data_IF_971691892675
#
_entry.id   IF_971691892675
#
_cell.length_a   1.000
_cell.length_b   1.000
_cell.length_c   1.000
_cell.angle_alpha   90.00
_cell.angle_beta   90.00
_cell.angle_gamma   90.00
#
_symmetry.space_group_name_H-M   'P 1'
#
loop_
_entity.id
_entity.type
_entity.pdbx_description
1 polymer ?
#
# COMPACT_ATOMS: atom_id res chain seq x y z
N UNK A 1 23.17 21.19 49.34
CA UNK A 1 23.34 19.86 48.28
C UNK A 1 22.08 20.33 46.78
N UNK A 2 22.57 20.72 45.90
CA UNK A 2 21.21 20.76 44.76
C UNK A 2 21.42 19.39 44.03
N UNK A 3 20.12 18.76 43.98
CA UNK A 3 19.89 17.05 43.66
C UNK A 3 19.93 17.78 41.77
N UNK A 4 20.38 17.35 40.82
CA UNK A 4 20.96 17.86 39.55
C UNK A 4 19.73 16.11 38.94
N UNK A 5 18.98 16.40 38.25
CA UNK A 5 18.15 15.71 37.74
C UNK A 5 18.70 15.42 36.41
N UNK A 6 19.03 13.90 35.80
CA UNK A 6 19.79 13.53 34.37
C UNK A 6 18.81 13.41 33.76
N UNK A 7 18.42 13.86 32.54
CA UNK A 7 17.60 13.41 31.39
C UNK A 7 17.91 12.95 30.55
N UNK A 8 17.85 11.43 30.61
CA UNK A 8 17.86 10.93 29.98
C UNK A 8 17.08 10.26 28.47
N UNK A 9 17.42 11.08 27.62
CA UNK A 9 16.96 10.42 26.19
C UNK A 9 15.81 11.40 25.48
N UNK A 10 16.22 13.12 25.87
CA UNK A 10 15.51 13.50 24.71
C UNK A 10 16.06 13.89 23.81
N UNK A 11 17.21 14.08 23.24
CA UNK A 11 17.54 14.16 21.96
C UNK A 11 16.92 12.76 21.00
N UNK A 12 17.14 12.01 21.60
CA UNK A 12 16.40 10.36 20.80
C UNK A 12 14.75 10.49 21.06
N UNK A 13 14.01 11.47 21.72
CA UNK A 13 12.68 11.67 21.55
C UNK A 13 12.92 13.14 20.51
N UNK A 14 13.57 13.95 20.73
CA UNK A 14 13.09 14.96 19.79
C UNK A 14 13.80 14.42 18.21
N UNK A 15 14.45 13.61 18.36
CA UNK A 15 14.70 13.57 16.89
C UNK A 15 13.85 12.07 16.08
N UNK A 16 13.14 11.35 17.47
CA UNK A 16 11.75 10.59 16.77
C UNK A 16 10.57 11.01 16.24
N UNK A 17 10.26 12.61 17.17
CA UNK A 17 9.65 13.95 16.68
C UNK A 17 9.72 14.48 15.69
N UNK A 18 10.67 15.14 15.68
CA UNK A 18 11.20 15.32 14.05
C UNK A 18 10.51 14.39 12.89
N UNK A 19 11.27 13.40 12.59
CA UNK A 19 10.80 12.10 12.15
C UNK A 19 9.26 12.09 11.87
N UNK A 20 8.47 12.09 13.22
CA UNK A 20 7.55 11.91 12.60
C UNK A 20 6.50 13.22 12.39
N UNK A 21 6.98 14.22 12.80
CA UNK A 21 6.76 15.52 12.10
C UNK A 21 6.93 16.01 10.39
N UNK A 22 7.87 15.23 9.73
CA UNK A 22 8.07 14.97 8.83
C UNK A 22 7.56 13.06 8.49
N UNK A 23 6.18 13.17 8.10
CA UNK A 23 5.42 11.87 7.35
C UNK A 23 5.66 12.14 5.92
N UNK A 24 6.69 12.32 5.47
CA UNK A 24 6.98 12.19 4.22
C UNK A 24 7.71 10.12 3.93
N UNK A 25 8.24 10.08 5.30
CA UNK A 25 8.83 8.73 5.13
C UNK A 25 7.59 7.46 4.82
N UNK A 26 6.10 8.00 6.07
CA UNK A 26 4.63 7.60 5.70
C UNK A 26 4.74 7.74 3.79
N UNK A 27 4.45 8.41 3.37
CA UNK A 27 4.23 8.72 2.11
C UNK A 27 5.47 7.76 1.15
N UNK A 28 5.88 7.99 1.05
CA UNK A 28 7.00 7.03 0.27
C UNK A 28 6.49 5.74 0.50
N UNK A 29 6.34 4.91 1.96
CA UNK A 29 5.93 3.94 1.90
C UNK A 29 4.45 3.38 0.87
N UNK A 30 3.71 4.41 1.19
CA UNK A 30 2.25 3.71 0.25
C UNK A 30 2.60 4.31 -0.68
N UNK A 31 3.54 5.19 -0.98
CA UNK A 31 3.46 5.45 -2.67
C UNK A 31 4.19 3.87 -3.38
N UNK A 32 5.01 3.41 -2.52
CA UNK A 32 6.05 2.41 -2.92
C UNK A 32 5.05 0.93 -2.88
N UNK A 33 4.30 0.97 -1.47
CA UNK A 33 3.32 -0.45 -1.36
C UNK A 33 2.40 0.03 -2.76
N UNK A 34 1.18 1.18 -2.84
CA UNK A 34 0.55 0.99 -4.01
C UNK A 34 0.71 0.56 -5.38
N UNK A 35 2.56 1.16 -5.62
CA UNK A 35 3.10 0.42 -7.12
C UNK A 35 3.22 -0.94 -7.28
N UNK A 36 3.85 -1.60 -5.85
CA UNK A 36 3.55 -2.74 -5.69
C UNK A 36 2.22 -3.48 -5.72
N UNK A 37 1.65 -2.86 -5.36
CA UNK A 37 0.00 -3.85 -5.30
C UNK A 37 -0.59 -3.67 -6.98
N UNK A 38 -0.30 -2.42 -7.23
CA UNK A 38 -0.70 -2.33 -9.14
C UNK A 38 0.05 -3.03 -9.57
N UNK A 39 1.42 -3.22 -9.57
CA UNK A 39 2.38 -4.42 -10.51
C UNK A 39 1.90 -5.87 -10.31
N UNK A 40 1.58 -6.51 -9.45
CA UNK A 40 1.01 -7.39 -8.79
C UNK A 40 -0.64 -7.52 -9.49
N UNK A 41 -1.36 -6.70 -9.23
CA UNK A 41 -2.78 -6.82 -9.86
C UNK A 41 -2.47 -7.26 -11.47
N UNK A 42 -1.77 -6.45 -11.84
CA UNK A 42 -1.07 -6.84 -12.83
C UNK A 42 -0.74 -7.93 -14.10
N UNK A 43 0.45 -8.34 -12.56
CA UNK A 43 0.48 -10.10 -12.75
C UNK A 43 -0.03 -10.98 -13.07
N UNK A 44 -1.14 -10.62 -12.03
CA UNK A 44 -1.91 -11.80 -11.87
C UNK A 44 -3.31 -11.47 -13.08
N UNK A 45 -3.69 -10.69 -13.59
CA UNK A 45 -4.32 -10.56 -14.34
C UNK A 45 -4.06 -11.57 -15.25
N UNK A 46 -5.64 -12.22 -15.99
CA UNK A 46 -5.87 -13.33 -16.86
C UNK A 46 -5.02 -12.31 -18.35
N UNK A 47 -4.36 -12.34 -19.00
CA UNK A 47 -4.16 -12.00 -20.25
C UNK A 47 -4.69 -12.86 -21.47
N UNK A 48 -6.03 -11.79 -22.13
CA UNK A 48 -6.28 -12.79 -23.57
C UNK A 48 -5.58 -11.50 -24.34
N UNK A 49 -6.55 -10.29 -24.98
CA UNK A 49 -5.96 -9.41 -25.26
C UNK A 49 -5.25 -8.41 -24.91
N UNK A 50 -4.75 -8.16 -23.41
CA UNK A 50 -4.69 -7.81 -22.49
C UNK A 50 -4.96 -6.18 -22.31
N UNK A 51 -6.58 -5.96 -22.36
CA UNK A 51 -7.11 -4.66 -22.11
C UNK A 51 -7.42 -5.06 -20.61
N UNK A 52 -7.78 -6.44 -19.80
CA UNK A 52 -7.96 -5.78 -18.40
C UNK A 52 -6.52 -6.05 -17.81
N UNK A 53 -5.78 -5.85 -18.19
CA UNK A 53 -4.41 -5.73 -17.39
C UNK A 53 -3.59 -4.27 -17.59
N UNK A 54 -4.13 -3.83 -18.61
CA UNK A 54 -3.87 -2.32 -19.37
C UNK A 54 -4.81 -0.90 -18.69
N UNK A 55 -5.75 -1.41 -18.26
CA UNK A 55 -6.78 -0.91 -17.99
C UNK A 55 -6.96 -0.85 -16.14
N UNK A 56 -5.97 -1.35 -15.24
CA UNK A 56 -5.66 -1.52 -13.94
C UNK A 56 -5.06 -0.23 -13.94
N UNK A 57 -5.13 0.99 -12.96
CA UNK A 57 -4.55 2.09 -12.78
C UNK A 57 -4.45 1.79 -11.43
N UNK A 58 -3.40 3.05 -10.95
CA UNK A 58 -2.78 3.07 -9.97
C UNK A 58 -3.29 4.66 -9.52
N UNK A 59 -3.64 5.08 -7.96
CA UNK A 59 -3.82 6.94 -7.82
C UNK A 59 -3.70 7.22 -6.65
N UNK A 60 -2.98 8.14 -6.32
CA UNK A 60 -2.69 8.56 -5.10
C UNK A 60 -3.87 9.71 -4.75
N UNK A 61 -3.94 9.23 -3.49
CA UNK A 61 -5.28 9.98 -2.72
C UNK A 61 -4.48 10.88 -1.36
N UNK A 62 -5.74 11.31 -0.73
CA UNK A 62 -5.19 12.14 0.85
C UNK A 62 -3.80 12.83 0.99
N UNK A 63 -3.46 13.18 -0.24
CA UNK A 63 -1.97 14.12 -0.16
C UNK A 63 -0.83 13.49 0.01
N UNK A 64 -0.60 11.74 -0.38
CA UNK A 64 0.08 10.65 -0.34
C UNK A 64 -0.01 9.61 0.78
N UNK A 65 -1.07 9.98 1.56
CA UNK A 65 -1.41 8.96 2.93
C UNK A 65 -2.45 7.69 1.88
N UNK A 66 -2.89 7.90 0.71
CA UNK A 66 -3.71 6.54 0.05
C UNK A 66 -3.40 6.59 -0.86
N UNK A 67 -2.63 4.64 -1.45
CA UNK A 67 -2.32 4.66 -2.57
C UNK A 67 -3.67 3.37 -3.33
N UNK A 68 -4.32 3.48 -4.06
CA UNK A 68 -5.69 3.19 -4.51
C UNK A 68 -4.98 2.52 -6.17
N UNK A 69 -5.40 0.96 -6.00
CA UNK A 69 -5.40 0.48 -7.66
C UNK A 69 -6.21 0.23 -7.64
N UNK A 70 -7.13 0.42 -8.94
CA UNK A 70 -8.66 -0.28 -9.62
C UNK A 70 -8.28 -0.68 -10.64
N UNK A 71 -9.55 -1.45 -10.88
CA UNK A 71 -9.59 -1.56 -12.84
C UNK A 71 -10.84 -0.93 -13.64
N UNK A 72 -10.61 -0.34 -14.41
CA UNK A 72 -11.73 0.77 -15.16
C UNK A 72 -12.15 -0.52 -16.04
N UNK A 73 -12.12 -1.43 -16.02
CA UNK A 73 -12.47 -2.02 -17.26
C UNK A 73 -13.57 -3.13 -16.56
N UNK A 74 -14.90 -2.47 -17.11
CA UNK A 74 -16.68 -2.38 -16.50
C UNK A 74 -16.33 -4.20 -15.67
N UNK A 75 -16.05 -5.22 -16.90
CA UNK A 75 -16.35 -6.16 -16.59
C UNK A 75 -15.30 -7.27 -15.76
N UNK A 76 -14.01 -5.90 -15.05
CA UNK A 76 -13.08 -6.91 -14.12
C UNK A 76 -13.44 -7.38 -12.94
N UNK A 77 -14.87 -6.79 -12.63
CA UNK A 77 -15.64 -7.07 -11.28
C UNK A 77 -16.14 -8.79 -11.42
N UNK A 78 -16.46 -8.75 -12.90
CA UNK A 78 -16.92 -10.42 -12.79
C UNK A 78 -15.77 -11.64 -13.02
N UNK A 79 -14.54 -10.68 -13.56
CA UNK A 79 -13.42 -11.64 -13.96
C UNK A 79 -12.75 -11.89 -12.40
N UNK A 80 -12.73 -10.89 -11.85
CA UNK A 80 -11.96 -11.12 -10.10
C UNK A 80 -12.78 -11.88 -9.35
N UNK A 81 -14.03 -12.04 -9.16
CA UNK A 81 -15.56 -12.74 -8.48
C UNK A 81 -16.07 -13.63 -8.86
N UNK A 82 -15.89 -14.10 -10.34
CA UNK A 82 -16.58 -14.62 -10.85
C UNK A 82 -18.31 -14.41 -10.89
N UNK A 83 -18.95 -15.42 -11.95
CA UNK A 83 -20.36 -15.11 -12.11
C UNK A 83 -21.18 -16.80 -12.30
N UNK A 84 -22.18 -17.20 -12.19
CA UNK A 84 -23.20 -18.13 -12.54
C UNK A 84 -22.18 -19.05 -13.42
N UNK A 85 -21.82 -18.28 -14.57
CA UNK A 85 -21.46 -19.26 -15.59
C UNK A 85 -19.84 -19.31 -16.03
N UNK A 86 -19.27 -18.37 -14.85
CA UNK A 86 -17.69 -18.45 -14.78
C UNK A 86 -16.66 -18.38 -13.50
N UNK A 87 -15.96 -19.16 -13.18
CA UNK A 87 -15.55 -19.68 -12.43
C UNK A 87 -14.51 -18.24 -12.16
N UNK A 88 -14.33 -18.00 -10.37
CA UNK A 88 -13.65 -16.28 -10.41
C UNK A 88 -11.86 -16.67 -10.51
N UNK A 89 -11.54 -15.63 -11.13
CA UNK A 89 -10.25 -15.17 -11.59
C UNK A 89 -9.23 -13.91 -10.78
N UNK A 90 -9.46 -14.47 -9.18
CA UNK A 90 -9.19 -13.25 -8.28
C UNK A 90 -7.90 -12.26 -7.98
N UNK A 91 -7.57 -11.64 -9.20
CA UNK A 91 -6.29 -10.90 -9.42
C UNK A 91 -6.26 -10.00 -8.56
N UNK A 92 -7.08 -9.07 -8.44
CA UNK A 92 -6.83 -7.92 -7.39
C UNK A 92 -7.10 -8.19 -5.97
N UNK A 93 -7.93 -9.23 -5.99
CA UNK A 93 -8.21 -10.50 -4.59
C UNK A 93 -6.92 -10.35 -4.02
N UNK A 94 -6.26 -11.46 -4.70
CA UNK A 94 -5.13 -12.05 -4.38
C UNK A 94 -3.92 -11.04 -4.13
N UNK A 95 -3.85 -10.03 -5.38
CA UNK A 95 -2.51 -9.17 -5.17
C UNK A 95 -2.54 -8.05 -3.73
N UNK A 96 -4.10 -7.80 -3.45
CA UNK A 96 -4.62 -7.21 -2.12
C UNK A 96 -4.39 -7.62 -0.69
N UNK A 97 -4.53 -9.53 -1.10
CA UNK A 97 -4.11 -9.88 0.31
C UNK A 97 -2.84 -10.09 0.34
N UNK A 98 -2.14 -10.79 -0.26
CA UNK A 98 -0.17 -10.09 -0.11
C UNK A 98 -0.11 -8.72 -0.73
N UNK A 99 -0.29 -8.05 -0.56
CA UNK A 99 0.31 -6.47 -0.74
C UNK A 99 0.05 -6.19 0.55
N UNK A 100 -1.45 -6.64 1.53
CA UNK A 100 -1.97 -5.70 2.94
C UNK A 100 -0.68 -6.36 3.87
N UNK A 101 -0.07 -7.40 3.67
CA UNK A 101 0.61 -8.46 4.77
C UNK A 101 1.97 -7.12 4.87
N UNK A 102 2.80 -7.01 3.26
CA UNK A 102 4.03 -6.14 3.46
C UNK A 102 3.56 -4.63 3.85
N UNK A 103 2.64 -4.17 3.51
CA UNK A 103 2.34 -2.65 4.26
C UNK A 103 2.46 -2.93 5.25
N UNK A 104 1.37 -3.51 6.19
CA UNK A 104 1.41 -3.57 7.42
C UNK A 104 2.83 -4.00 8.06
N UNK A 105 3.49 -4.48 7.52
CA UNK A 105 5.54 -5.10 8.11
C UNK A 105 6.15 -3.88 7.81
N UNK A 106 6.25 -3.10 6.66
CA UNK A 106 7.15 -1.71 6.38
C UNK A 106 6.64 -0.59 7.23
N UNK A 107 5.19 -0.21 7.78
CA UNK A 107 4.60 0.21 8.49
C UNK A 107 4.81 0.49 9.78
N UNK A 108 5.53 -0.72 10.07
CA UNK A 108 5.72 -0.98 11.77
C UNK A 108 7.06 -0.91 11.69
N UNK A 109 7.82 -1.20 10.59
CA UNK A 109 9.46 -0.69 10.36
C UNK A 109 9.74 1.12 10.68
N UNK A 110 8.50 1.79 9.92
CA UNK A 110 8.72 3.28 10.53
C UNK A 110 8.81 3.05 11.75
N UNK A 111 7.39 2.61 12.42
CA UNK A 111 7.37 3.65 13.52
C UNK A 111 8.14 3.00 15.35
N UNK A 112 9.12 1.93 14.62
CA UNK A 112 10.28 1.49 15.70
C UNK A 112 11.57 3.04 15.65
#
# INVERSE_FOLDING_TARGET
MARGFELRGADKLKGKLKRNANLDDVKRTVQLNGTELHRKSQRFAPVDTGFLKRQIKQYSQDNGFTAKTASEAEYSGYVNYGTRYMYPRPFMTNAYYEQRQKFIQDMKRLMK
#
